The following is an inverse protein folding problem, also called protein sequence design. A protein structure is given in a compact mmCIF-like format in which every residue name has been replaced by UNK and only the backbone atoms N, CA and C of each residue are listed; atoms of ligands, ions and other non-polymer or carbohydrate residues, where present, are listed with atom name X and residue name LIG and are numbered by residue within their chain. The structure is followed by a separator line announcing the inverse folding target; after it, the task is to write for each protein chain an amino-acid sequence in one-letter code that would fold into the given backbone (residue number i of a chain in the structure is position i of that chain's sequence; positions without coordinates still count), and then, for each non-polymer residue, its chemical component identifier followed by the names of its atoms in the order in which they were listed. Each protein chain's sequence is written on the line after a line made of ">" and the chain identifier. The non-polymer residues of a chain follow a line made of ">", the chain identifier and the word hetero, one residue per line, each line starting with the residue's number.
data_IF_411380647652
#
_entry.id   IF_411380647652
#
_cell.length_a   1.000
_cell.length_b   1.000
_cell.length_c   1.000
_cell.angle_alpha   90.00
_cell.angle_beta   90.00
_cell.angle_gamma   90.00
#
_symmetry.space_group_name_H-M   'P 1'
#
loop_
_entity.id
_entity.type
_entity.pdbx_description
1 polymer ?
#
# COMPACT_ATOMS: atom_id res chain seq x y z
N UNK A 1 3.98 -21.85 49.02
CA UNK A 1 2.29 -20.68 48.95
C UNK A 1 2.45 -19.74 48.04
N UNK A 2 1.74 -19.19 47.03
CA UNK A 2 0.66 -20.41 46.13
C UNK A 2 0.54 -19.79 44.74
N UNK A 3 0.20 -21.17 44.11
CA UNK A 3 0.09 -20.32 42.55
C UNK A 3 -1.21 -19.25 42.08
N UNK A 4 -1.55 -18.50 41.30
CA UNK A 4 -2.78 -18.08 41.03
C UNK A 4 -1.99 -17.83 39.34
N UNK A 5 -2.85 -19.04 38.76
CA UNK A 5 -3.79 -18.73 37.28
C UNK A 5 -3.20 -17.40 37.01
N UNK A 6 -2.62 -18.04 35.16
CA UNK A 6 -2.41 -17.04 34.06
C UNK A 6 -3.73 -17.37 33.43
N UNK A 7 -4.93 -16.25 33.11
CA UNK A 7 -5.67 -15.97 32.16
C UNK A 7 -5.13 -15.11 31.23
N UNK A 8 -4.20 -15.65 30.36
CA UNK A 8 -3.70 -14.97 28.86
C UNK A 8 -5.06 -15.41 28.16
N UNK A 9 -5.56 -14.49 27.61
CA UNK A 9 -6.55 -14.51 26.51
C UNK A 9 -5.63 -14.24 25.22
N UNK A 10 -4.57 -15.63 24.78
CA UNK A 10 -3.95 -15.30 23.54
C UNK A 10 -4.64 -15.40 22.73
N UNK A 11 -5.38 -14.33 21.96
CA UNK A 11 -5.87 -14.40 20.58
C UNK A 11 -4.76 -14.77 19.46
N UNK A 12 -4.60 -16.60 19.95
CA UNK A 12 -3.25 -16.50 19.10
C UNK A 12 -3.83 -17.23 17.27
N UNK A 13 -3.92 -15.87 16.71
CA UNK A 13 -4.41 -15.70 15.45
C UNK A 13 -2.91 -15.76 15.42
N UNK A 14 -2.54 -16.80 15.00
CA UNK A 14 -1.53 -17.50 14.19
C UNK A 14 -1.87 -17.33 13.11
N UNK A 15 -0.34 -16.26 11.90
CA UNK A 15 -0.70 -16.29 10.37
C UNK A 15 -1.37 -17.93 9.63
N UNK A 16 -2.70 -18.16 9.30
CA UNK A 16 -3.11 -19.28 8.82
C UNK A 16 -3.19 -19.13 7.30
N UNK A 17 -2.19 -19.61 6.74
CA UNK A 17 -2.22 -19.45 5.35
C UNK A 17 -3.56 -19.53 4.88
N UNK A 18 -4.23 -18.95 4.13
CA UNK A 18 -5.50 -19.21 3.69
C UNK A 18 -5.20 -20.25 1.92
N UNK A 19 -4.99 -21.33 2.43
CA UNK A 19 -5.20 -21.90 1.27
C UNK A 19 -6.16 -22.32 0.68
N UNK A 20 -6.53 -21.30 -0.45
CA UNK A 20 -8.37 -22.13 -1.10
C UNK A 20 -7.86 -23.40 -1.44
N UNK A 21 -8.78 -24.32 -0.72
CA UNK A 21 -8.65 -25.83 -0.54
C UNK A 21 -10.06 -26.04 -1.12
N UNK A 22 -10.67 -25.47 -2.07
CA UNK A 22 -12.39 -25.83 -2.26
C UNK A 22 -11.84 -27.06 -3.34
N UNK A 23 -11.35 -28.11 -3.32
CA UNK A 23 -11.48 -29.23 -4.54
C UNK A 23 -12.83 -29.62 -4.16
N UNK A 24 -13.67 -29.48 -4.93
CA UNK A 24 -15.04 -30.18 -4.67
C UNK A 24 -14.92 -31.80 -4.70
N UNK A 25 -14.90 -31.84 -3.13
CA UNK A 25 -15.23 -33.94 -3.00
C UNK A 25 -16.44 -34.24 -3.72
N UNK A 26 -16.57 -34.86 -4.10
CA UNK A 26 -17.51 -35.89 -4.65
C UNK A 26 -18.14 -35.08 -6.48
N UNK A 27 -17.17 -33.85 -7.11
CA UNK A 27 -17.52 -34.32 -8.27
C UNK A 27 -16.35 -34.87 -9.47
N UNK A 28 -16.76 -35.92 -9.84
CA UNK A 28 -16.34 -36.49 -11.41
C UNK A 28 -15.73 -35.57 -11.99
N UNK A 29 -14.28 -35.30 -12.05
CA UNK A 29 -13.91 -34.28 -13.29
C UNK A 29 -14.90 -33.98 -14.54
N UNK A 30 -15.23 -32.81 -15.17
CA UNK A 30 -16.28 -32.65 -16.29
C UNK A 30 -15.80 -33.78 -17.62
N UNK A 31 -13.90 -33.26 -17.66
CA UNK A 31 -13.58 -33.91 -18.76
C UNK A 31 -13.82 -35.54 -18.82
N UNK A 32 -13.05 -35.84 -17.47
CA UNK A 32 -13.25 -37.49 -17.13
C UNK A 32 -14.63 -38.20 -17.46
N UNK A 33 -15.95 -37.57 -16.94
CA UNK A 33 -17.37 -37.83 -16.95
C UNK A 33 -17.56 -37.87 -18.70
N UNK A 34 -16.85 -36.73 -19.33
CA UNK A 34 -17.31 -36.70 -20.91
C UNK A 34 -16.52 -37.85 -21.29
N UNK A 35 -15.51 -38.29 -21.17
CA UNK A 35 -14.46 -39.18 -21.93
C UNK A 35 -15.18 -40.54 -20.77
N UNK A 36 -15.49 -40.83 -19.96
CA UNK A 36 -16.49 -42.26 -19.99
C UNK A 36 -18.17 -41.94 -20.68
N UNK A 37 -18.73 -41.02 -20.90
CA UNK A 37 -20.04 -40.86 -21.58
C UNK A 37 -19.77 -41.33 -23.51
N UNK A 38 -18.58 -41.14 -23.54
CA UNK A 38 -17.99 -41.02 -25.34
C UNK A 38 -17.80 -43.01 -25.27
N UNK A 39 -19.40 -42.89 -26.21
CA UNK A 39 -19.39 -44.47 -26.66
C UNK A 39 -18.38 -44.66 -27.76
N UNK A 40 -17.06 -45.58 -26.99
CA UNK A 40 -16.65 -46.78 -27.85
C UNK A 40 -16.96 -47.49 -28.96
N UNK A 41 -16.89 -46.69 -29.98
CA UNK A 41 -17.48 -47.13 -31.33
C UNK A 41 -16.75 -48.49 -31.65
N UNK A 42 -17.16 -49.76 -32.10
CA UNK A 42 -16.56 -50.71 -32.73
C UNK A 42 -15.56 -50.03 -33.35
N UNK A 43 -14.29 -50.70 -33.22
CA UNK A 43 -12.72 -50.96 -33.64
C UNK A 43 -12.79 -50.68 -35.15
N UNK A 44 -12.55 -49.45 -36.07
CA UNK A 44 -12.78 -50.37 -37.55
C UNK A 44 -11.83 -50.90 -38.25
N UNK A 45 -11.13 -51.24 -36.73
CA UNK A 45 -10.33 -52.77 -37.67
C UNK A 45 -11.39 -54.04 -36.78
N UNK A 46 -11.63 -54.55 -37.06
CA UNK A 46 -12.52 -56.04 -36.90
C UNK A 46 -11.64 -57.29 -36.82
N UNK A 47 -10.23 -57.37 -37.18
CA UNK A 47 -9.64 -58.30 -37.01
C UNK A 47 -8.16 -57.94 -35.54
N UNK A 48 -8.08 -59.02 -35.17
CA UNK A 48 -6.94 -59.25 -33.74
C UNK A 48 -5.43 -58.99 -34.47
N UNK A 49 -4.59 -58.23 -34.26
CA UNK A 49 -3.28 -58.06 -35.33
C UNK A 49 -2.41 -59.36 -34.28
N UNK A 50 -2.21 -60.08 -35.82
CA UNK A 50 -1.46 -61.75 -35.21
C UNK A 50 -0.28 -60.99 -34.69
N UNK A 51 0.41 -60.14 -34.53
CA UNK A 51 1.69 -59.67 -34.77
C UNK A 51 2.37 -59.24 -33.22
N UNK A 52 3.48 -60.49 -32.74
CA UNK A 52 3.58 -60.59 -31.62
C UNK A 52 4.98 -59.23 -31.19
N UNK A 53 4.92 -58.28 -32.20
CA UNK A 53 6.30 -57.53 -31.96
C UNK A 53 6.15 -56.03 -32.40
N UNK A 54 6.64 -55.28 -31.71
CA UNK A 54 6.38 -53.78 -32.26
C UNK A 54 7.53 -53.13 -33.30
N UNK A 55 8.59 -54.16 -33.24
CA UNK A 55 9.77 -53.91 -34.33
C UNK A 55 8.89 -54.33 -35.73
N UNK A 56 8.06 -55.47 -35.92
CA UNK A 56 7.74 -55.87 -37.15
C UNK A 56 6.67 -54.74 -37.76
N UNK A 57 5.94 -53.63 -36.63
CA UNK A 57 4.88 -52.84 -36.90
C UNK A 57 5.75 -51.74 -37.92
N UNK A 58 6.84 -51.17 -37.14
CA UNK A 58 7.51 -50.15 -37.60
C UNK A 58 8.42 -50.16 -38.96
N UNK A 59 8.46 -51.60 -38.88
CA UNK A 59 9.46 -51.80 -40.33
C UNK A 59 8.61 -52.13 -41.16
N UNK A 60 7.14 -52.55 -41.05
CA UNK A 60 6.20 -52.60 -42.04
C UNK A 60 6.30 -51.98 -43.36
N UNK A 61 6.66 -52.16 -44.19
CA UNK A 61 6.44 -50.94 -44.86
C UNK A 61 5.16 -51.62 -45.78
N UNK A 62 3.65 -50.28 -45.58
CA UNK A 62 2.50 -50.61 -45.58
C UNK A 62 1.71 -51.17 -46.74
N UNK A 63 1.44 -52.88 -46.63
CA UNK A 63 0.96 -53.87 -47.55
C UNK A 63 -0.01 -52.55 -48.42
N UNK A 64 -0.12 -52.94 -49.64
CA UNK A 64 -0.97 -52.30 -50.90
C UNK A 64 -2.53 -52.98 -50.67
N UNK A 65 -3.31 -53.15 -49.50
CA UNK A 65 -4.01 -53.80 -48.55
C UNK A 65 -5.19 -53.06 -48.18
N UNK A 66 -5.61 -51.86 -48.31
CA UNK A 66 -6.27 -51.38 -47.86
C UNK A 66 -7.29 -50.41 -48.90
N UNK A 67 -8.39 -50.40 -48.83
CA UNK A 67 -8.83 -49.77 -49.98
C UNK A 67 -8.63 -48.26 -49.99
N UNK A 68 -8.50 -47.60 -50.79
CA UNK A 68 -8.11 -46.40 -50.52
C UNK A 68 -9.10 -45.13 -50.34
N UNK A 69 -9.44 -45.45 -48.69
CA UNK A 69 -10.66 -44.42 -48.31
C UNK A 69 -10.01 -42.92 -48.89
N UNK A 70 -10.18 -42.30 -50.20
CA UNK A 70 -9.80 -41.75 -51.08
C UNK A 70 -10.32 -40.16 -50.23
N UNK A 71 -9.56 -40.12 -49.22
CA UNK A 71 -9.70 -38.69 -48.44
C UNK A 71 -9.59 -37.40 -49.79
N UNK A 72 -10.47 -36.59 -50.11
CA UNK A 72 -10.56 -36.12 -51.13
C UNK A 72 -9.32 -34.87 -50.89
N UNK A 73 -8.58 -34.60 -51.32
CA UNK A 73 -7.01 -33.87 -51.18
C UNK A 73 -7.73 -32.80 -50.73
N UNK A 74 -9.14 -31.65 -51.71
CA UNK A 74 -9.68 -30.50 -51.37
C UNK A 74 -10.53 -29.89 -50.58
N UNK A 75 -10.71 -31.43 -49.58
CA UNK A 75 -11.32 -31.40 -48.37
C UNK A 75 -10.23 -30.99 -47.34
N UNK A 76 -9.03 -31.73 -47.49
CA UNK A 76 -8.11 -31.73 -46.48
C UNK A 76 -6.85 -30.58 -46.56
N UNK A 77 -6.79 -30.01 -47.07
CA UNK A 77 -6.53 -28.48 -47.83
C UNK A 77 -7.48 -27.68 -47.25
N UNK A 78 -8.74 -27.50 -47.46
CA UNK A 78 -9.34 -26.72 -47.22
C UNK A 78 -9.72 -26.97 -45.10
N UNK A 79 -9.52 -27.90 -44.39
CA UNK A 79 -9.82 -28.29 -43.36
C UNK A 79 -8.34 -27.79 -42.47
N UNK A 80 -7.31 -27.93 -43.28
CA UNK A 80 -5.96 -27.24 -42.86
C UNK A 80 -5.66 -25.65 -43.08
N UNK A 81 -6.46 -25.16 -43.97
CA UNK A 81 -6.66 -23.88 -44.12
C UNK A 81 -7.33 -23.21 -43.33
N UNK A 82 -8.90 -23.32 -42.51
CA UNK A 82 -9.67 -23.17 -41.82
C UNK A 82 -8.95 -23.16 -40.16
N UNK A 83 -8.21 -24.71 -40.15
CA UNK A 83 -7.32 -24.48 -38.77
C UNK A 83 -6.32 -23.51 -38.73
N UNK A 84 -5.67 -23.12 -39.77
CA UNK A 84 -4.60 -22.29 -39.96
C UNK A 84 -5.41 -20.91 -39.13
N UNK A 85 -6.30 -20.49 -39.79
CA UNK A 85 -6.86 -19.42 -39.60
C UNK A 85 -7.56 -19.02 -38.41
N UNK A 86 -7.80 -20.42 -38.00
CA UNK A 86 -7.98 -20.44 -36.76
C UNK A 86 -7.33 -20.23 -35.28
N UNK A 87 -5.91 -20.93 -36.02
CA UNK A 87 -4.73 -20.62 -34.89
C UNK A 87 -4.39 -19.00 -35.01
N UNK A 88 -4.14 -18.51 -36.13
CA UNK A 88 -3.37 -17.53 -36.10
C UNK A 88 -4.46 -16.34 -35.50
N UNK A 89 -5.77 -16.36 -35.79
CA UNK A 89 -6.82 -15.58 -34.84
C UNK A 89 -6.77 -16.41 -33.32
N UNK A 90 -6.13 -17.00 -32.90
CA UNK A 90 -6.54 -17.51 -31.24
C UNK A 90 -4.68 -16.84 -31.16
N UNK A 91 -3.91 -17.35 -31.51
CA UNK A 91 -2.36 -16.55 -31.38
C UNK A 91 -2.68 -14.78 -31.50
N UNK A 92 -3.30 -13.99 -32.49
CA UNK A 92 -3.73 -12.82 -31.95
C UNK A 92 -4.57 -12.20 -31.13
N UNK A 93 -5.16 -12.87 -30.57
CA UNK A 93 -6.28 -12.50 -29.19
C UNK A 93 -5.42 -12.79 -27.96
N UNK A 94 -4.81 -13.97 -27.94
CA UNK A 94 -3.74 -14.19 -27.19
C UNK A 94 -2.45 -13.06 -27.29
N UNK A 95 -1.97 -12.67 -27.85
CA UNK A 95 -0.63 -11.49 -28.03
C UNK A 95 -1.42 -10.59 -27.94
N UNK A 96 -2.33 -9.98 -28.46
CA UNK A 96 -3.40 -8.42 -27.85
C UNK A 96 -3.66 -8.75 -26.22
N UNK A 97 -4.18 -10.09 -25.98
CA UNK A 97 -4.86 -10.01 -24.06
C UNK A 97 -3.16 -9.85 -23.66
N UNK A 98 -1.95 -10.15 -24.15
CA UNK A 98 -0.53 -10.13 -23.17
C UNK A 98 -0.42 -8.83 -22.95
N UNK A 99 -0.04 -8.12 -24.23
CA UNK A 99 0.12 -6.74 -24.61
C UNK A 99 -0.49 -5.83 -23.78
N UNK A 100 -2.10 -5.99 -23.57
CA UNK A 100 -3.06 -5.12 -22.39
C UNK A 100 -2.53 -5.38 -21.18
N UNK A 101 -2.26 -6.91 -20.53
CA UNK A 101 -1.96 -7.16 -19.55
C UNK A 101 -0.21 -6.37 -18.60
N UNK A 102 0.42 -6.56 -20.09
CA UNK A 102 2.22 -5.72 -19.56
C UNK A 102 1.97 -4.36 -19.94
N UNK A 103 1.24 -3.50 -20.49
CA UNK A 103 0.64 -2.37 -20.20
C UNK A 103 -0.12 -1.55 -18.63
N UNK A 104 -1.00 -3.01 -17.87
CA UNK A 104 -1.44 -2.81 -16.98
C UNK A 104 -0.36 -2.51 -15.73
N UNK A 105 0.76 -3.75 -15.99
CA UNK A 105 1.41 -4.07 -15.32
C UNK A 105 2.48 -2.58 -14.85
N UNK A 106 2.79 -2.41 -16.38
CA UNK A 106 3.89 -1.41 -16.48
C UNK A 106 3.10 0.16 -15.50
N UNK A 107 1.67 0.87 -15.64
CA UNK A 107 1.35 1.28 -15.23
C UNK A 107 0.85 1.14 -13.28
N UNK A 108 0.97 -0.09 -13.44
CA UNK A 108 0.03 -0.04 -11.82
C UNK A 108 2.25 -0.40 -10.99
N UNK A 109 3.26 -0.95 -11.83
CA UNK A 109 4.35 -0.85 -11.26
C UNK A 109 4.80 1.22 -10.91
N UNK A 110 4.24 1.57 -12.30
CA UNK A 110 4.91 3.16 -12.06
C UNK A 110 3.87 3.76 -10.66
N UNK A 111 2.92 4.28 -10.57
CA UNK A 111 1.55 3.95 -9.63
C UNK A 111 1.94 3.77 -8.27
N UNK A 112 2.91 2.44 -8.40
CA UNK A 112 3.23 1.96 -6.79
C UNK A 112 4.56 2.50 -6.24
N UNK A 113 5.24 3.05 -7.30
CA UNK A 113 6.57 3.49 -7.07
C UNK A 113 6.22 4.93 -6.53
N UNK A 114 5.21 5.68 -7.34
CA UNK A 114 5.15 6.95 -6.80
C UNK A 114 4.26 7.12 -5.62
N UNK A 115 3.41 5.96 -5.46
CA UNK A 115 3.06 5.84 -3.69
C UNK A 115 3.70 5.85 -2.88
N UNK A 116 5.11 4.61 -3.11
CA UNK A 116 6.33 4.36 -2.08
C UNK A 116 6.57 5.57 -1.63
N UNK A 117 6.99 6.73 -2.85
CA UNK A 117 7.40 7.92 -3.07
C UNK A 117 7.13 8.80 -2.22
N UNK A 118 5.76 9.39 -2.40
CA UNK A 118 4.66 9.94 -1.53
C UNK A 118 4.90 9.62 -0.26
N UNK A 119 4.42 8.25 0.25
CA UNK A 119 4.72 7.67 1.57
C UNK A 119 6.38 7.99 2.23
N UNK A 120 6.83 7.83 1.52
CA UNK A 120 8.52 8.18 2.16
C UNK A 120 8.83 9.50 2.71
N UNK A 121 8.19 10.28 1.66
CA UNK A 121 8.16 12.06 1.82
C UNK A 121 7.26 12.26 3.20
N UNK A 122 6.27 11.95 3.46
CA UNK A 122 5.55 12.30 4.36
C UNK A 122 5.88 11.25 5.60
N UNK A 123 6.35 10.36 5.84
CA UNK A 123 7.67 10.00 6.90
C UNK A 123 8.16 10.59 7.19
N UNK A 124 9.14 11.39 6.48
CA UNK A 124 10.46 12.05 6.69
C UNK A 124 9.56 13.41 7.25
N UNK A 125 8.86 13.98 6.39
CA UNK A 125 8.10 15.71 7.15
C UNK A 125 7.28 15.20 8.77
N UNK A 126 6.62 13.97 8.71
CA UNK A 126 6.33 13.72 10.02
C UNK A 126 7.41 13.45 11.42
N UNK A 127 8.67 12.76 10.75
CA UNK A 127 9.24 12.49 11.61
C UNK A 127 10.33 14.38 11.99
N UNK A 128 10.32 15.34 10.77
CA UNK A 128 10.84 15.95 11.01
C UNK A 128 9.80 17.01 12.12
N UNK A 129 8.54 17.02 11.83
CA UNK A 129 7.46 17.90 13.23
C UNK A 129 7.76 17.17 14.30
N UNK A 130 7.84 15.95 14.55
CA UNK A 130 7.94 15.55 15.62
C UNK A 130 9.56 15.81 16.42
N UNK A 131 10.15 15.76 15.35
CA UNK A 131 11.17 16.60 16.10
C UNK A 131 11.58 17.93 16.31
N UNK A 132 10.72 18.81 15.85
CA UNK A 132 10.88 19.96 16.32
C UNK A 132 10.03 20.38 17.26
N UNK A 133 8.80 19.36 17.65
CA UNK A 133 7.68 19.26 18.40
C UNK A 133 8.64 18.21 20.34
N UNK A 134 9.17 17.92 19.78
CA UNK A 134 10.15 17.48 21.07
C UNK A 134 11.30 18.38 21.85
N UNK A 135 11.44 19.71 20.57
CA UNK A 135 11.63 20.52 21.36
C UNK A 135 11.57 21.80 21.85
N UNK A 136 9.89 21.72 22.20
CA UNK A 136 9.00 22.55 22.57
C UNK A 136 8.93 21.97 24.20
N UNK A 137 8.33 21.06 24.52
CA UNK A 137 8.46 20.41 26.28
C UNK A 137 9.70 20.86 26.62
N UNK A 138 10.89 20.52 26.29
CA UNK A 138 12.03 21.61 27.40
C UNK A 138 11.71 22.55 27.32
N UNK A 139 11.35 23.73 26.54
CA UNK A 139 11.19 25.42 26.20
C UNK A 139 10.06 25.41 27.40
N UNK A 140 9.53 24.69 27.49
CA UNK A 140 7.69 24.85 27.98
C UNK A 140 8.35 24.53 29.51
N UNK A 141 9.26 24.06 30.27
CA UNK A 141 9.91 23.95 31.64
C UNK A 141 10.58 24.90 31.43
N UNK A 142 11.39 25.31 30.79
CA UNK A 142 12.12 26.46 31.53
C UNK A 142 11.33 27.98 31.33
N UNK A 143 10.34 28.11 30.45
CA UNK A 143 9.60 29.20 30.44
C UNK A 143 8.99 29.45 31.76
N UNK A 144 8.09 27.73 32.00
CA UNK A 144 7.46 27.47 33.77
C UNK A 144 8.41 27.85 35.19
N UNK A 145 9.95 27.51 35.00
CA UNK A 145 10.71 27.73 35.21
C UNK A 145 10.89 29.30 36.09
N UNK A 146 11.33 29.89 34.52
CA UNK A 146 11.91 31.31 34.72
C UNK A 146 9.98 32.57 35.15
N UNK A 147 9.10 31.82 34.82
CA UNK A 147 8.06 32.48 35.24
C UNK A 147 8.04 32.25 37.28
N UNK A 148 8.09 31.54 37.30
CA UNK A 148 8.42 30.66 39.01
C UNK A 148 9.47 31.87 39.83
N UNK A 149 10.84 31.46 39.17
CA UNK A 149 11.77 33.09 39.69
C UNK A 149 11.07 34.33 39.60
N UNK A 150 10.39 34.41 38.49
CA UNK A 150 9.57 36.02 38.43
C UNK A 150 8.95 36.21 39.62
N UNK A 151 7.94 35.63 39.89
CA UNK A 151 6.95 35.45 40.55
C UNK A 151 7.49 35.72 41.99
N UNK A 152 8.55 34.44 42.08
CA UNK A 152 9.47 34.69 43.62
C UNK A 152 10.01 36.03 44.20
N UNK A 153 10.47 36.79 42.73
CA UNK A 153 11.37 38.17 43.11
C UNK A 153 10.16 39.35 42.85
N UNK A 154 9.03 38.98 42.16
CA UNK A 154 8.05 40.28 42.64
C UNK A 154 7.44 39.80 43.68
N UNK A 155 7.32 38.86 44.58
CA UNK A 155 6.81 38.80 45.98
C UNK A 155 8.07 39.37 47.10
N UNK A 156 9.42 39.12 46.50
CA UNK A 156 10.45 39.38 47.65
C UNK A 156 10.27 41.43 47.39
N UNK A 157 9.87 41.68 46.45
CA UNK A 157 10.23 43.21 45.74
C UNK A 157 8.50 43.50 46.39
N UNK A 158 7.22 42.74 46.56
CA UNK A 158 6.35 42.97 47.53
C UNK A 158 6.37 43.03 48.51
N UNK A 159 6.85 42.36 49.39
CA UNK A 159 7.41 42.24 50.75
C UNK A 159 8.22 43.25 51.23
N UNK A 160 9.14 43.36 50.45
CA UNK A 160 10.14 44.98 50.89
C UNK A 160 9.25 46.04 50.57
N UNK A 161 8.31 46.45 49.60
CA UNK A 161 7.62 47.54 49.78
C UNK A 161 6.71 47.49 51.08
N UNK A 162 6.24 46.36 51.46
CA UNK A 162 5.10 46.27 52.28
C UNK A 162 6.36 46.46 53.97
N UNK A 163 7.58 45.87 54.14
CA UNK A 163 7.83 46.43 55.15
C UNK A 163 8.80 47.92 55.01
N UNK A 164 8.67 48.46 54.19
CA UNK A 164 9.55 50.14 53.86
C UNK A 164 8.00 50.63 54.28
N UNK A 165 6.99 50.43 54.02
CA UNK A 165 6.01 50.95 53.88
C UNK A 165 5.39 51.07 55.67
N UNK A 166 5.62 50.43 56.16
CA UNK A 166 5.49 49.82 58.17
C UNK A 166 5.88 50.53 58.86
N UNK A 167 7.82 50.04 58.45
CA UNK A 167 8.88 50.85 59.01
C UNK A 167 9.81 51.72 58.25
N UNK A 168 10.12 51.94 57.12
CA UNK A 168 10.71 53.04 56.42
C UNK A 168 10.95 54.50 56.73
N UNK A 169 11.96 54.89 56.38
CA UNK A 169 11.59 56.61 56.76
C UNK A 169 10.53 56.83 55.19
N UNK A 170 9.74 58.19 56.76
CA UNK A 170 8.88 59.10 56.01
C UNK A 170 8.53 59.13 54.19
N UNK A 171 10.09 59.70 53.86
CA UNK A 171 10.25 60.04 52.70
C UNK A 171 10.00 58.58 52.10
N UNK A 172 10.15 57.99 51.77
CA UNK A 172 10.12 56.78 51.15
C UNK A 172 8.36 56.09 51.10
N UNK A 173 8.02 55.99 52.52
CA UNK A 173 6.75 56.06 53.06
C UNK A 173 5.74 56.53 51.66
N UNK A 174 5.90 57.31 51.20
CA UNK A 174 4.90 58.06 50.52
C UNK A 174 5.17 57.85 49.24
N UNK A 175 6.49 57.56 48.56
CA UNK A 175 6.88 56.92 47.60
C UNK A 175 6.54 55.86 46.57
N UNK A 176 6.21 54.42 47.61
CA UNK A 176 6.58 53.53 47.42
C UNK A 176 4.97 52.73 46.53
N UNK A 177 4.59 51.81 45.35
CA UNK A 177 3.64 51.46 45.02
C UNK A 177 4.05 49.84 45.08
N UNK A 178 3.41 48.97 45.63
CA UNK A 178 3.94 47.47 45.23
C UNK A 178 3.60 47.13 44.02
N UNK A 179 4.20 45.96 43.59
CA UNK A 179 4.67 45.75 42.00
C UNK A 179 2.76 45.04 41.67
N UNK A 180 2.09 43.95 42.50
CA UNK A 180 1.32 43.55 42.30
C UNK A 180 0.37 44.58 42.35
N UNK A 181 0.05 45.40 42.64
CA UNK A 181 -1.06 46.43 41.98
C UNK A 181 -0.90 46.80 40.76
N UNK A 182 0.48 47.06 39.98
CA UNK A 182 0.70 47.88 38.90
C UNK A 182 0.17 46.18 37.52
N UNK A 183 1.04 44.95 37.86
CA UNK A 183 0.45 44.09 37.25
C UNK A 183 -1.07 43.51 36.74
N UNK A 184 -1.87 44.06 37.92
CA UNK A 184 -3.53 43.83 37.45
C UNK A 184 -3.91 45.21 36.48
N UNK A 185 -3.14 45.83 36.54
CA UNK A 185 -2.91 47.15 35.85
C UNK A 185 -3.18 47.02 34.25
N UNK A 186 -1.94 46.35 34.07
CA UNK A 186 -1.02 46.03 32.51
C UNK A 186 -1.47 44.65 31.88
N UNK A 187 -2.17 43.73 32.74
CA UNK A 187 -2.65 42.15 31.87
C UNK A 187 -3.70 42.46 31.88
N UNK A 188 -4.70 43.41 32.13
CA UNK A 188 -6.42 43.03 31.69
C UNK A 188 -6.42 43.29 29.86
N UNK A 189 -5.22 43.16 29.40
CA UNK A 189 -5.72 42.60 27.93
C UNK A 189 -5.85 41.61 27.70
N UNK A 190 -6.73 40.18 27.17
CA UNK A 190 -6.35 39.23 27.17
C UNK A 190 -5.54 39.11 26.04
N UNK A 191 -4.57 38.15 25.66
CA UNK A 191 -3.54 37.85 24.68
C UNK A 191 -4.83 37.36 23.73
N UNK A 192 -4.79 37.76 22.62
CA UNK A 192 -5.70 36.99 21.30
C UNK A 192 -5.01 36.11 21.22
N UNK A 193 -5.77 34.80 21.48
CA UNK A 193 -5.17 33.86 20.81
C UNK A 193 -4.92 33.76 19.19
N UNK A 194 -3.36 34.18 19.23
CA UNK A 194 -3.38 33.52 17.61
C UNK A 194 -3.35 32.54 16.98
N UNK A 195 -4.67 32.49 16.85
CA UNK A 195 -5.35 31.26 15.81
C UNK A 195 -5.12 31.51 13.63
N UNK A 196 -4.02 32.17 13.89
CA UNK A 196 -3.71 31.98 12.11
C UNK A 196 -2.17 32.36 12.10
N UNK A 197 -1.76 31.51 11.58
CA UNK A 197 -0.84 30.82 10.93
C UNK A 197 -0.60 29.66 10.59
N UNK A 198 -0.91 29.10 9.34
CA UNK A 198 -0.92 28.22 9.15
C UNK A 198 -1.59 27.77 7.43
N UNK A 199 -0.87 28.95 6.65
CA UNK A 199 -1.40 29.06 5.08
C UNK A 199 -0.57 27.85 4.50
N UNK A 200 -1.28 27.03 3.82
CA UNK A 200 -0.35 25.73 2.98
C UNK A 200 0.10 26.39 2.04
N UNK A 201 2.11 26.44 2.32
CA UNK A 201 2.59 26.72 0.78
C UNK A 201 2.68 26.75 -0.32
N UNK A 202 1.58 26.67 -1.32
CA UNK A 202 1.04 26.60 -2.63
C UNK A 202 2.15 26.78 -3.39
N UNK A 203 3.35 27.01 -3.03
CA UNK A 203 4.34 27.30 -3.92
C UNK A 203 5.20 25.71 -4.66
N UNK A 204 4.48 24.08 -4.11
CA UNK A 204 4.78 23.01 -5.02
C UNK A 204 4.48 22.42 -5.36
N UNK A 205 3.19 22.97 -6.16
CA UNK A 205 2.28 22.72 -6.95
C UNK A 205 2.45 23.30 -8.22
N UNK A 206 3.41 24.31 -8.11
CA UNK A 206 4.12 25.09 -9.40
C UNK A 206 4.98 24.53 -10.44
N UNK A 207 6.07 23.66 -9.15
CA UNK A 207 7.06 22.90 -9.81
C UNK A 207 7.04 21.28 -10.24
N UNK A 208 5.89 20.79 -10.41
CA UNK A 208 5.09 19.77 -10.95
C UNK A 208 4.52 20.16 -12.01
N UNK A 209 4.09 20.81 -12.41
CA UNK A 209 3.72 21.57 -14.16
C UNK A 209 4.81 21.46 -14.72
N UNK A 210 5.93 22.22 -14.47
CA UNK A 210 7.17 22.52 -15.38
C UNK A 210 7.79 21.29 -15.77
N UNK A 211 7.60 20.41 -14.74
CA UNK A 211 8.58 19.09 -15.10
C UNK A 211 7.44 18.47 -16.79
N UNK A 212 6.31 18.49 -16.17
CA UNK A 212 5.47 17.62 -17.15
C UNK A 212 5.17 18.49 -18.79
N UNK A 213 5.63 19.55 -18.88
CA UNK A 213 5.56 20.31 -19.90
C UNK A 213 6.94 20.79 -20.95
N UNK A 214 8.07 19.54 -20.55
CA UNK A 214 9.35 20.27 -21.04
C UNK A 214 9.96 18.83 -21.52
N UNK A 215 9.09 17.56 -21.74
CA UNK A 215 8.88 16.07 -22.53
C UNK A 215 8.18 16.45 -23.76
N UNK A 216 7.87 17.11 -24.50
CA UNK A 216 6.75 17.45 -25.52
C UNK A 216 7.20 17.73 -26.56
N UNK A 217 8.43 18.67 -26.68
CA UNK A 217 9.18 19.65 -27.82
C UNK A 217 10.77 19.26 -27.65
N UNK A 218 11.58 18.59 -28.21
CA UNK A 218 12.22 18.05 -29.47
C UNK A 218 12.34 16.93 -30.28
N UNK A 219 11.57 17.52 -31.37
CA UNK A 219 12.31 16.51 -32.75
C UNK A 219 11.91 14.58 -32.51
#
# INVERSE_FOLDING_TARGET
>A
MGSSESTLSSSQQVDQITTVTEKPEDGVDPLLEQLRSLKITTPILTSIPTENSLTDILVRKPSPSSAPGTLNPKVLLELFSMYHDWQERKTKTISQRQEDIENKIEVANALAVKLLQRFNYSVSAMRTTAHHLSGVHPLQVEVGELKGRLTEVISNCDALCKRIAEDGPESLQSSIKPFTALSNSLFSKPFASSSDILEPNQQYSSSLQQITNTSSSTD
#
